data_IF_582175989931
#
_entry.id   IF_582175989931
#
_cell.length_a   1.000
_cell.length_b   1.000
_cell.length_c   1.000
_cell.angle_alpha   90.00
_cell.angle_beta   90.00
_cell.angle_gamma   90.00
#
_symmetry.space_group_name_H-M   'P 1'
#
loop_
_entity.id
_entity.type
_entity.pdbx_description
1 polymer ?
#
# COMPACT_ATOMS: atom_id res chain seq x y z
N UNK A 1 -1.99 -13.73 -11.63
CA UNK A 1 -2.78 -14.27 -10.73
C UNK A 1 -3.95 -13.40 -11.17
N UNK A 2 -5.37 -13.95 -11.29
CA UNK A 2 -6.80 -13.74 -11.80
C UNK A 2 -7.87 -13.95 -10.53
N UNK A 3 -8.04 -13.46 -10.19
CA UNK A 3 -9.94 -14.15 -9.56
C UNK A 3 -10.94 -13.03 -9.63
N UNK A 4 -12.07 -13.42 -9.24
CA UNK A 4 -13.47 -13.29 -9.08
C UNK A 4 -13.55 -11.73 -8.36
N UNK A 5 -14.46 -10.85 -8.66
CA UNK A 5 -14.49 -9.88 -7.19
C UNK A 5 -14.94 -10.41 -6.07
N UNK A 6 -16.22 -11.10 -6.53
CA UNK A 6 -17.05 -11.82 -4.82
C UNK A 6 -15.19 -13.25 -4.33
N UNK A 7 -15.21 -13.30 -4.59
CA UNK A 7 -13.67 -14.61 -4.28
C UNK A 7 -12.65 -13.35 -3.21
N UNK A 8 -12.49 -12.15 -4.05
CA UNK A 8 -11.33 -11.64 -3.46
C UNK A 8 -12.26 -10.60 -2.16
N UNK A 9 -13.37 -10.29 -2.55
CA UNK A 9 -14.20 -9.71 -1.13
C UNK A 9 -14.37 -10.36 -0.45
N UNK A 10 -14.34 -12.03 -0.57
CA UNK A 10 -14.71 -12.77 0.54
C UNK A 10 -13.70 -13.37 1.25
N UNK A 11 -12.47 -13.24 0.74
CA UNK A 11 -11.21 -13.97 1.29
C UNK A 11 -10.91 -12.59 2.22
N UNK A 12 -11.17 -10.95 1.69
CA UNK A 12 -10.55 -10.41 2.84
C UNK A 12 -11.50 -9.78 4.00
N UNK A 13 -12.70 -10.20 3.84
CA UNK A 13 -13.95 -10.23 4.58
C UNK A 13 -13.45 -11.56 5.64
N UNK A 14 -13.10 -12.44 5.45
CA UNK A 14 -12.50 -13.65 5.61
C UNK A 14 -11.09 -13.86 6.93
N UNK A 15 -10.37 -13.04 6.39
CA UNK A 15 -8.65 -12.39 6.83
C UNK A 15 -8.06 -13.65 6.19
N UNK A 16 -8.57 -14.46 5.04
CA UNK A 16 -7.64 -15.01 4.00
C UNK A 16 -6.90 -14.41 3.52
N UNK A 17 -5.96 -14.27 4.00
CA UNK A 17 -4.37 -13.57 3.52
C UNK A 17 -3.15 -13.93 3.98
N UNK A 18 -2.16 -13.73 3.77
CA UNK A 18 -1.16 -13.47 4.21
C UNK A 18 -0.59 -11.78 4.67
N UNK A 19 -0.41 -12.01 5.86
CA UNK A 19 -0.32 -10.57 6.94
C UNK A 19 1.00 -10.73 7.24
N UNK A 20 1.47 -9.39 7.31
CA UNK A 20 2.87 -9.07 8.22
C UNK A 20 3.30 -7.82 8.45
N UNK A 21 3.76 -6.81 10.10
CA UNK A 21 4.04 -5.83 10.19
C UNK A 21 5.09 -5.86 10.74
N UNK A 22 5.73 -5.04 10.30
CA UNK A 22 7.48 -4.28 10.91
C UNK A 22 6.56 -3.16 11.22
N UNK A 23 7.74 -2.88 12.62
CA UNK A 23 7.70 -1.82 12.87
C UNK A 23 9.14 -1.37 13.31
N UNK A 24 9.33 -0.11 13.20
CA UNK A 24 10.48 0.37 13.46
C UNK A 24 10.15 1.84 13.71
N UNK A 25 11.46 2.48 14.85
CA UNK A 25 11.82 3.44 15.38
C UNK A 25 11.95 4.58 13.62
N UNK A 26 11.77 5.91 14.63
CA UNK A 26 12.02 6.40 13.35
C UNK A 26 13.22 7.05 13.66
N UNK A 27 14.16 6.76 14.59
CA UNK A 27 15.40 6.82 14.47
C UNK A 27 16.57 6.23 14.29
N UNK A 28 15.93 4.45 13.88
CA UNK A 28 16.07 3.22 13.03
C UNK A 28 15.91 3.55 11.65
N UNK A 29 15.33 4.74 11.00
CA UNK A 29 16.12 4.81 9.67
C UNK A 29 16.92 4.62 9.23
N UNK A 30 17.53 4.15 8.37
CA UNK A 30 18.75 4.43 7.95
C UNK A 30 18.50 3.34 5.91
N UNK A 31 19.51 3.91 5.39
CA UNK A 31 19.25 3.58 3.74
C UNK A 31 18.90 1.52 3.86
N UNK A 32 19.79 1.49 4.35
CA UNK A 32 20.52 -0.26 4.57
C UNK A 32 19.22 -0.66 4.89
N UNK A 33 18.52 -0.49 5.92
CA UNK A 33 17.22 -1.11 6.97
C UNK A 33 16.28 -1.06 6.01
N UNK A 34 16.27 0.40 5.92
CA UNK A 34 14.99 0.10 4.47
C UNK A 34 14.98 -0.80 3.47
N UNK A 35 16.11 -0.71 2.51
CA UNK A 35 16.70 -1.52 1.52
C UNK A 35 15.78 -2.70 1.71
N UNK A 36 16.56 -3.59 3.15
CA UNK A 36 16.39 -4.83 3.86
C UNK A 36 14.31 -5.07 3.50
N UNK A 37 14.11 -4.15 4.07
CA UNK A 37 12.56 -4.32 4.52
C UNK A 37 11.83 -4.00 3.04
N UNK A 38 12.42 -3.18 2.48
CA UNK A 38 11.14 -3.30 1.09
C UNK A 38 11.85 -4.72 0.35
N UNK A 39 13.03 -4.98 0.14
CA UNK A 39 13.12 -6.60 -0.12
C UNK A 39 12.48 -7.77 0.40
N UNK A 40 12.57 -7.54 1.82
CA UNK A 40 11.67 -8.68 2.69
C UNK A 40 10.18 -8.49 2.16
N UNK A 41 9.31 -7.15 2.02
CA UNK A 41 8.36 -7.53 1.52
C UNK A 41 7.73 -7.58 -0.01
N UNK A 42 8.75 -7.42 -0.93
CA UNK A 42 8.34 -7.51 -2.57
C UNK A 42 8.87 -9.39 -2.34
N UNK A 43 9.58 -10.17 -1.35
CA UNK A 43 9.49 -11.60 -1.32
C UNK A 43 8.28 -12.15 -0.52
N UNK A 44 7.41 -11.30 0.58
CA UNK A 44 6.46 -12.34 0.80
C UNK A 44 5.11 -11.75 -0.12
N UNK A 45 5.09 -10.79 -1.03
CA UNK A 45 4.24 -10.54 -2.36
C UNK A 45 4.67 -11.51 -3.11
N UNK A 46 5.94 -12.28 -3.95
CA UNK A 46 6.29 -13.19 -4.52
C UNK A 46 5.85 -14.53 -3.70
N UNK A 47 5.95 -14.49 -2.51
CA UNK A 47 5.40 -15.85 -1.86
C UNK A 47 4.12 -16.07 -2.12
N UNK A 48 2.98 -15.27 -1.73
CA UNK A 48 2.03 -15.30 -1.86
C UNK A 48 1.07 -15.16 -2.99
N UNK A 49 1.71 -14.74 -4.28
CA UNK A 49 1.49 -15.17 -5.60
C UNK A 49 1.71 -16.54 -6.03
N UNK A 50 2.81 -17.11 -5.02
CA UNK A 50 3.21 -18.52 -5.81
C UNK A 50 2.74 -19.65 -4.52
N UNK A 51 1.64 -18.94 -4.52
CA UNK A 51 0.53 -19.90 -3.05
C UNK A 51 -0.87 -19.25 -3.62
N UNK A 52 -0.89 -18.50 -4.72
CA UNK A 52 -2.27 -18.08 -4.90
C UNK A 52 -3.21 -17.56 -3.96
N UNK A 53 -2.28 -16.75 -3.01
CA UNK A 53 -2.79 -16.14 -1.33
C UNK A 53 -2.75 -14.66 -2.16
N UNK A 54 -3.55 -13.94 -1.34
CA UNK A 54 -3.67 -12.37 -1.22
C UNK A 54 -2.84 -11.79 -0.25
N UNK A 55 -2.30 -10.81 -0.38
CA UNK A 55 -1.15 -10.17 0.80
C UNK A 55 -1.65 -8.71 1.03
N UNK A 56 -1.27 -8.47 2.17
CA UNK A 56 -0.95 -7.25 3.36
C UNK A 56 0.20 -7.14 3.96
N UNK A 57 1.62 -6.63 3.23
CA UNK A 57 2.46 -6.45 4.30
C UNK A 57 2.69 -4.87 4.63
N UNK A 58 3.37 -4.60 6.10
CA UNK A 58 3.60 -3.00 6.08
C UNK A 58 4.56 -3.33 7.17
N UNK A 59 5.13 -2.16 6.55
CA UNK A 59 6.33 -1.31 7.18
C UNK A 59 5.20 0.29 8.22
N UNK A 60 5.71 -0.08 9.76
CA UNK A 60 5.12 1.31 10.51
C UNK A 60 6.43 1.52 10.97
N UNK A 61 6.35 3.57 10.70
CA UNK A 61 7.39 3.77 11.61
C UNK A 61 6.85 4.57 12.71
N UNK A 62 7.26 4.37 13.78
CA UNK A 62 6.49 5.18 15.59
C UNK A 62 7.59 6.27 15.38
N UNK A 63 7.04 7.65 16.18
CA UNK A 63 7.88 8.58 16.71
C UNK A 63 7.50 9.87 15.74
N UNK A 64 8.23 10.32 15.76
CA UNK A 64 8.33 11.90 15.11
C UNK A 64 7.19 11.48 13.69
N UNK A 65 6.38 12.63 13.40
CA UNK A 65 5.43 12.38 11.89
C UNK A 65 5.23 10.84 11.67
N UNK A 66 4.58 9.93 12.40
CA UNK A 66 4.16 8.92 12.17
C UNK A 66 3.81 8.57 10.77
N UNK A 67 4.37 7.31 10.75
CA UNK A 67 3.92 6.75 8.89
C UNK A 67 3.75 5.23 8.80
N UNK A 68 3.03 4.90 7.95
CA UNK A 68 2.49 3.52 7.59
C UNK A 68 2.81 3.24 6.14
N UNK A 69 3.38 2.14 5.71
CA UNK A 69 3.29 1.72 4.08
C UNK A 69 3.05 0.87 4.39
N UNK A 70 2.04 0.17 3.30
CA UNK A 70 2.02 -1.46 2.88
C UNK A 70 1.99 -1.06 1.67
N UNK A 71 1.98 -2.83 1.19
CA UNK A 71 1.85 -3.17 0.03
C UNK A 71 0.45 -3.95 0.23
N UNK A 72 -0.52 -4.14 -0.82
CA UNK A 72 -1.76 -4.36 -0.80
C UNK A 72 -1.80 -4.81 -1.99
N UNK A 73 -2.45 -6.33 -2.10
CA UNK A 73 -2.80 -7.00 -3.81
C UNK A 73 -4.26 -6.72 -3.95
N UNK A 74 -4.46 -6.06 -4.76
CA UNK A 74 -6.13 -5.93 -4.95
C UNK A 74 -6.40 -6.04 -6.64
N UNK A 75 -7.51 -6.26 -7.13
CA UNK A 75 -7.82 -6.20 -8.29
C UNK A 75 -7.98 -4.67 -8.64
N UNK A 76 -8.20 -3.23 -8.18
CA UNK A 76 -8.41 -1.96 -7.89
C UNK A 76 -7.76 -1.27 -7.15
N UNK A 77 -8.00 0.12 -7.42
CA UNK A 77 -6.94 0.83 -6.56
C UNK A 77 -8.01 1.53 -5.60
N UNK A 78 -7.93 0.62 -4.44
CA UNK A 78 -8.79 0.43 -3.02
C UNK A 78 -8.02 -0.64 -2.26
N UNK A 79 -8.02 0.55 -0.48
CA UNK A 79 -7.26 -0.43 0.30
C UNK A 79 -8.54 -1.80 1.02
N UNK A 80 -8.14 -2.62 1.52
CA UNK A 80 -8.89 -3.41 1.68
C UNK A 80 -9.83 -3.30 3.03
N UNK A 81 -9.63 -2.03 3.50
CA UNK A 81 -10.28 -1.78 4.65
C UNK A 81 -11.93 -0.90 3.90
N UNK A 82 -11.66 -0.87 2.22
CA UNK A 82 -13.30 -0.56 1.77
C UNK A 82 -13.25 -1.60 0.54
N UNK A 83 -13.29 -2.91 0.90
CA UNK A 83 -13.48 -4.16 -0.12
C UNK A 83 -15.12 -4.56 -0.62
N UNK A 84 -16.00 -3.43 0.57
CA UNK A 84 -17.42 -3.72 0.26
C UNK A 84 -18.08 -2.43 -0.99
N UNK A 85 -16.78 -1.84 -1.34
CA UNK A 85 -16.82 -1.13 -2.67
C UNK A 85 -16.41 -1.66 -3.76
N UNK A 86 -15.86 -2.58 -3.92
CA UNK A 86 -15.21 -3.41 -5.26
C UNK A 86 -16.36 -3.38 -5.61
N UNK A 87 -17.91 -4.20 -5.33
CA UNK A 87 -18.80 -4.39 -6.19
C UNK A 87 -19.23 -3.17 -6.89
N UNK A 88 -19.05 -1.72 -6.67
CA UNK A 88 -19.44 -0.70 -7.79
C UNK A 88 -18.77 -0.39 -8.22
N UNK A 89 -17.78 -1.12 -8.76
CA UNK A 89 -16.83 -0.98 -9.75
C UNK A 89 -16.07 -2.18 -10.45
N UNK A 90 -16.93 -2.83 -9.90
CA UNK A 90 -16.04 -4.69 -10.43
C UNK A 90 -17.71 -5.66 -10.68
N UNK A 91 -18.05 -6.39 -12.07
CA UNK A 91 -19.02 -7.25 -11.46
C UNK A 91 -18.32 -8.58 -11.31
N UNK A 92 -19.58 -9.52 -11.45
CA UNK A 92 -18.97 -10.60 -10.64
C UNK A 92 -18.48 -11.44 -11.53
N UNK A 93 -19.04 -11.96 -12.79
CA UNK A 93 -19.11 -12.61 -13.68
C UNK A 93 -17.46 -12.83 -14.46
N UNK A 94 -16.43 -11.61 -14.36
CA UNK A 94 -15.26 -11.49 -14.97
C UNK A 94 -14.26 -11.60 -13.53
N UNK A 95 -13.12 -12.11 -14.85
CA UNK A 95 -11.69 -12.17 -13.57
C UNK A 95 -10.85 -11.24 -14.12
N UNK A 96 -10.33 -10.71 -12.68
CA UNK A 96 -9.63 -9.50 -12.97
C UNK A 96 -8.15 -9.65 -12.29
N UNK A 97 -7.28 -8.95 -13.38
CA UNK A 97 -5.73 -9.13 -12.97
C UNK A 97 -5.75 -8.63 -11.23
N UNK A 98 -4.64 -9.43 -10.58
CA UNK A 98 -4.26 -8.85 -9.32
C UNK A 98 -2.96 -8.33 -9.58
N UNK A 99 -3.18 -7.12 -9.03
CA UNK A 99 -1.90 -5.74 -8.91
C UNK A 99 -1.67 -5.68 -7.43
N UNK A 100 -0.66 -5.35 -7.01
CA UNK A 100 0.08 -4.66 -5.76
C UNK A 100 -0.04 -3.12 -5.99
N UNK A 101 -0.60 -3.01 -4.80
CA UNK A 101 -0.37 -1.43 -4.39
C UNK A 101 0.16 -0.92 -3.38
N UNK A 102 0.77 0.01 -3.59
CA UNK A 102 1.76 0.83 -2.51
C UNK A 102 1.17 1.92 -1.83
N UNK A 103 0.71 1.65 -0.65
CA UNK A 103 0.04 2.68 0.60
C UNK A 103 0.82 3.10 1.55
N UNK A 104 0.60 4.34 1.31
CA UNK A 104 1.13 5.76 2.37
C UNK A 104 0.11 6.46 3.11
N UNK A 105 0.22 6.22 4.42
CA UNK A 105 -0.89 6.31 5.66
C UNK A 105 0.29 7.35 6.32
N UNK A 106 -0.20 8.54 6.72
CA UNK A 106 0.46 9.56 7.42
C UNK A 106 0.15 10.77 7.07
N UNK A 107 -0.11 11.40 8.55
CA UNK A 107 -0.85 12.74 8.34
C UNK A 107 0.02 14.02 7.86
N UNK A 108 0.70 13.76 7.43
CA UNK A 108 1.91 14.40 6.65
C UNK A 108 2.04 14.09 5.26
N UNK A 109 1.33 13.36 4.55
CA UNK A 109 1.08 12.80 3.05
C UNK A 109 1.01 13.95 2.42
N UNK A 110 -0.57 14.08 2.61
CA UNK A 110 -1.61 15.24 1.88
C UNK A 110 -2.91 15.18 2.82
N UNK A 111 -3.98 16.10 2.12
CA UNK A 111 -5.20 16.27 3.32
C UNK A 111 -6.15 15.13 3.59
N UNK A 112 -5.94 13.90 3.01
CA UNK A 112 -6.60 12.82 3.25
C UNK A 112 -5.82 12.24 3.59
N UNK A 113 -4.43 12.12 4.57
CA UNK A 113 -3.76 11.60 5.23
C UNK A 113 -2.99 10.41 4.52
N UNK A 114 -3.84 9.71 3.24
CA UNK A 114 -3.47 9.17 2.78
C UNK A 114 -3.20 8.56 1.40
N UNK A 115 -2.27 7.97 0.70
CA UNK A 115 -2.00 7.98 -0.74
C UNK A 115 -1.79 6.50 -0.82
N UNK A 116 -2.28 6.13 -2.74
CA UNK A 116 -2.06 4.93 -3.03
C UNK A 116 -1.30 5.12 -4.42
N UNK A 117 -0.72 4.34 -4.84
CA UNK A 117 0.07 4.32 -6.21
C UNK A 117 0.37 2.86 -6.61
N UNK A 118 -0.23 2.29 -7.82
CA UNK A 118 0.33 0.82 -8.29
C UNK A 118 1.55 0.88 -8.26
N UNK A 119 2.01 -0.19 -7.52
CA UNK A 119 3.07 -0.80 -7.76
C UNK A 119 3.93 -1.68 -8.72
N UNK A 120 3.28 -2.48 -9.33
CA UNK A 120 3.24 -3.52 -10.44
C UNK A 120 2.10 -4.68 -10.33
N UNK A 121 1.98 -5.32 -11.77
CA UNK A 121 1.25 -6.71 -11.43
C UNK A 121 2.02 -7.87 -10.61
N UNK A 122 1.05 -8.63 -10.48
CA UNK A 122 1.36 -10.22 -9.63
C UNK A 122 2.65 -10.70 -10.79
N UNK A 123 2.75 -10.48 -12.20
CA UNK A 123 3.57 -11.58 -13.04
C UNK A 123 4.96 -10.78 -13.69
N UNK A 124 4.49 -9.08 -13.16
CA UNK A 124 5.36 -8.28 -13.25
C UNK A 124 6.57 -8.65 -12.10
N UNK A 125 6.38 -8.62 -10.68
CA UNK A 125 6.85 -8.86 -9.86
C UNK A 125 7.31 -9.86 -9.50
N UNK A 126 6.87 -10.84 -9.73
CA UNK A 126 7.35 -12.50 -9.75
C UNK A 126 8.63 -12.58 -10.71
N UNK A 127 8.40 -11.93 -12.01
CA UNK A 127 9.49 -12.09 -12.53
C UNK A 127 10.89 -11.42 -12.89
N UNK A 128 10.72 -10.08 -12.31
CA UNK A 128 11.85 -9.49 -11.57
C UNK A 128 11.67 -8.43 -10.07
N UNK A 129 12.26 -9.54 -8.94
CA UNK A 129 11.71 -9.21 -7.99
C UNK A 129 12.92 -8.01 -7.02
N UNK A 130 13.38 -8.15 -7.74
CA UNK A 130 14.91 -7.34 -7.45
C UNK A 130 14.84 -5.91 -8.08
N UNK A 131 14.25 -5.87 -8.90
CA UNK A 131 13.96 -4.57 -9.62
C UNK A 131 12.76 -3.55 -8.95
N UNK A 132 11.88 -4.53 -8.12
CA UNK A 132 10.58 -4.29 -7.71
C UNK A 132 10.92 -3.62 -6.21
N UNK A 133 11.87 -4.64 -5.65
CA UNK A 133 12.72 -4.21 -4.35
C UNK A 133 13.29 -2.86 -4.07
N UNK A 134 13.92 -2.86 -5.35
CA UNK A 134 14.42 -1.22 -5.64
C UNK A 134 13.41 -0.12 -5.78
N UNK A 135 12.71 -0.42 -6.74
CA UNK A 135 11.24 0.54 -6.69
C UNK A 135 10.61 0.51 -5.59
N UNK A 136 9.74 -0.66 -4.43
CA UNK A 136 9.66 0.41 -3.86
C UNK A 136 10.45 0.93 -2.67
N UNK A 137 11.70 0.56 -2.50
CA UNK A 137 12.69 0.96 -1.90
C UNK A 137 12.41 2.71 -2.18
N UNK A 138 12.73 3.26 -3.19
CA UNK A 138 12.61 4.43 -3.55
C UNK A 138 11.54 5.15 -3.41
N UNK A 139 10.33 4.48 -3.40
CA UNK A 139 9.23 5.11 -3.65
C UNK A 139 8.90 5.08 -1.65
N UNK A 140 10.14 4.58 -0.79
CA UNK A 140 9.24 4.85 0.70
C UNK A 140 10.78 5.86 1.09
N UNK A 141 11.84 6.32 -0.05
CA UNK A 141 12.47 6.95 0.48
C UNK A 141 12.08 8.38 0.12
N UNK A 142 11.71 8.59 -1.05
CA UNK A 142 10.32 9.64 -1.57
C UNK A 142 8.89 10.42 -0.93
N UNK A 143 8.97 9.37 -0.43
CA UNK A 143 7.21 9.40 0.68
C UNK A 143 7.54 9.66 2.00
N UNK A 144 8.87 9.18 2.76
CA UNK A 144 9.82 9.75 3.67
C UNK A 144 9.94 10.98 3.54
N UNK A 145 11.17 11.83 2.56
CA UNK A 145 11.19 12.87 2.25
C UNK A 145 9.82 13.95 1.76
N UNK A 146 8.76 13.72 1.63
CA UNK A 146 7.49 14.27 1.37
C UNK A 146 6.91 14.71 2.60
N UNK A 147 7.04 13.08 3.72
CA UNK A 147 6.56 13.32 4.90
C UNK A 147 6.99 14.18 5.84
N UNK A 148 8.99 13.94 6.10
CA UNK A 148 9.57 15.15 6.60
C UNK A 148 9.65 16.51 6.09
N UNK A 149 8.97 16.79 4.36
CA UNK A 149 9.23 18.15 4.35
C UNK A 149 7.82 18.79 4.50
N UNK A 150 6.90 17.98 5.04
CA UNK A 150 5.61 18.50 4.51
C UNK A 150 5.27 19.63 5.13
N UNK A 151 4.20 20.36 4.70
CA UNK A 151 4.06 21.99 4.93
C UNK A 151 2.26 21.73 5.37
N UNK A 152 2.11 21.81 6.09
CA UNK A 152 -0.27 22.26 6.03
C UNK A 152 -0.27 23.16 4.91
N UNK A 153 -0.86 22.95 4.21
CA UNK A 153 -1.44 24.05 3.41
C UNK A 153 -2.29 24.95 4.38
N UNK A 154 -2.23 26.07 4.18
CA UNK A 154 -3.03 27.03 4.67
C UNK A 154 -4.27 27.10 4.22
N UNK A 155 -5.54 26.71 5.20
CA UNK A 155 -6.68 26.83 5.34
C UNK A 155 -7.35 27.60 4.56
N UNK A 156 -7.76 27.94 3.25
CA UNK A 156 -8.57 28.94 2.55
C UNK A 156 -9.59 28.69 3.62
N UNK A 157 -9.92 29.78 4.48
CA UNK A 157 -11.03 29.68 5.61
C UNK A 157 -12.53 30.01 4.16
N UNK A 158 -13.43 29.36 4.11
CA UNK A 158 -14.00 29.76 3.53
C UNK A 158 -14.85 30.74 4.31
N UNK A 159 -15.09 32.08 2.81
CA UNK A 159 -15.53 33.69 3.32
C UNK A 159 -17.15 32.97 2.76
N UNK A 160 -17.49 33.15 4.92
CA UNK A 160 -19.14 33.40 5.31
C UNK A 160 -19.72 34.45 3.86
N UNK A 161 -20.43 33.68 3.18
CA UNK A 161 -21.34 33.99 2.41
C UNK A 161 -22.22 34.82 3.45
N UNK A 162 -22.43 36.29 3.92
CA UNK A 162 -23.40 36.90 4.70
C UNK A 162 -24.72 36.97 3.52
N UNK A 163 -25.63 36.71 4.36
CA UNK A 163 -26.96 36.68 3.76
C UNK A 163 -27.63 38.33 3.59
#
# INVERSE_FOLDING_TARGET
MKIKQEELTKKIEEQDYLQDLETIKYSEITKTKLKKIATKMISEVVQAFKHNSLIQTQLAISGRRPMTFALESNIINLPFTNYKKISNFCNNEDEYEVNVYFETISEYVNVSHFRIDILGSSDEIAADPDKYSDLLFKAIEEKIEVIRNYQKPESKTKAKKTK
#
